data_IF_511930227625
#
_entry.id   IF_511930227625
#
_cell.length_a   1.000
_cell.length_b   1.000
_cell.length_c   1.000
_cell.angle_alpha   90.00
_cell.angle_beta   90.00
_cell.angle_gamma   90.00
#
_symmetry.space_group_name_H-M   'P 1'
#
loop_
_entity.id
_entity.type
_entity.pdbx_description
1 polymer ?
#
# COMPACT_ATOMS: atom_id res chain seq x y z
N UNK A 1 81.18 16.76 14.36
CA UNK A 1 80.00 16.04 13.96
C UNK A 1 78.20 16.42 14.23
N UNK A 2 78.38 17.51 15.16
CA UNK A 2 76.94 17.66 15.53
C UNK A 2 76.14 18.35 13.94
N UNK A 3 76.99 19.27 13.42
CA UNK A 3 76.78 20.44 12.54
C UNK A 3 75.93 19.65 11.48
N UNK A 4 76.30 18.24 11.01
CA UNK A 4 75.67 17.71 9.77
C UNK A 4 74.52 16.81 10.71
N UNK A 5 74.19 16.66 11.72
CA UNK A 5 73.18 15.52 11.78
C UNK A 5 71.44 17.22 11.54
N UNK A 6 72.19 17.80 11.89
CA UNK A 6 71.19 18.96 12.19
C UNK A 6 71.04 19.89 10.74
N UNK A 7 71.67 19.84 10.19
CA UNK A 7 71.76 19.96 8.11
C UNK A 7 70.63 18.66 7.75
N UNK A 8 70.51 17.42 8.01
CA UNK A 8 69.92 16.53 7.60
C UNK A 8 68.44 16.76 8.55
N UNK A 9 68.73 16.55 9.69
CA UNK A 9 66.92 17.11 9.94
C UNK A 9 66.16 18.39 9.63
N UNK A 10 66.94 19.58 9.32
CA UNK A 10 66.52 20.68 8.42
C UNK A 10 66.01 19.93 7.36
N UNK A 11 66.89 19.66 6.66
CA UNK A 11 66.69 19.03 4.97
C UNK A 11 65.26 18.02 5.12
N UNK A 12 65.11 17.21 6.32
CA UNK A 12 63.95 16.23 5.84
C UNK A 12 62.91 17.22 6.44
N UNK A 13 62.68 18.37 7.45
CA UNK A 13 61.89 18.86 7.31
C UNK A 13 61.40 20.05 6.53
N UNK A 14 62.15 20.44 6.09
CA UNK A 14 61.81 20.82 4.73
C UNK A 14 60.87 20.24 3.69
N UNK A 15 61.64 18.87 3.36
CA UNK A 15 61.14 18.29 2.59
C UNK A 15 59.36 17.42 2.79
N UNK A 16 59.12 17.50 4.30
CA UNK A 16 58.02 17.35 4.85
C UNK A 16 57.13 18.75 4.87
N UNK A 17 57.58 19.59 4.94
CA UNK A 17 56.76 20.91 4.62
C UNK A 17 56.13 21.06 3.34
N UNK A 18 57.54 20.38 2.32
CA UNK A 18 56.76 20.91 0.61
C UNK A 18 56.73 19.83 0.33
N UNK A 19 56.44 18.90 0.73
CA UNK A 19 55.05 17.55 0.30
C UNK A 19 53.58 17.96 0.94
N UNK A 20 54.04 18.87 2.24
CA UNK A 20 52.32 18.86 2.93
C UNK A 20 51.66 20.80 2.06
N UNK A 21 52.77 21.34 1.50
CA UNK A 21 52.38 22.55 0.84
C UNK A 21 52.23 21.70 -0.71
N UNK A 22 52.65 21.00 -1.21
CA UNK A 22 52.30 20.24 -2.34
C UNK A 22 50.76 19.52 -2.18
N UNK A 23 50.36 18.95 -1.11
CA UNK A 23 49.55 18.19 -0.78
C UNK A 23 48.11 19.44 -0.75
N UNK A 24 48.47 20.38 -0.06
CA UNK A 24 47.78 21.72 0.35
C UNK A 24 47.40 22.38 -1.30
N UNK A 25 48.17 22.72 -2.10
CA UNK A 25 47.74 23.14 -3.91
C UNK A 25 47.21 22.12 -4.31
N UNK A 26 47.75 20.63 -4.08
CA UNK A 26 46.65 19.86 -4.65
C UNK A 26 45.20 19.97 -4.37
N UNK A 27 44.84 19.81 -3.19
CA UNK A 27 43.91 20.03 -2.87
C UNK A 27 42.92 20.59 -2.94
N UNK A 28 43.41 22.56 -3.16
CA UNK A 28 43.02 23.38 -3.29
C UNK A 28 42.46 23.54 -4.81
N UNK A 29 43.54 22.99 -5.98
CA UNK A 29 43.44 22.72 -7.51
C UNK A 29 42.29 22.32 -7.72
N UNK A 30 41.73 23.17 -8.82
CA UNK A 30 40.20 22.23 -9.63
C UNK A 30 40.57 20.83 -9.35
N UNK A 31 41.55 20.15 -10.25
CA UNK A 31 41.27 19.01 -10.53
C UNK A 31 41.64 17.97 -9.29
N UNK A 32 42.59 18.36 -8.20
CA UNK A 32 42.34 17.69 -7.16
C UNK A 32 40.56 17.57 -6.17
N UNK A 33 39.91 18.67 -6.93
CA UNK A 33 38.94 18.78 -5.67
C UNK A 33 38.14 18.02 -6.66
N UNK A 34 38.16 18.03 -8.02
CA UNK A 34 36.92 17.14 -9.12
C UNK A 34 37.48 15.80 -8.57
N UNK A 35 38.80 15.61 -8.80
CA UNK A 35 38.79 13.80 -8.31
C UNK A 35 38.64 13.61 -7.23
N UNK A 36 38.37 14.29 -6.17
CA UNK A 36 37.97 14.03 -4.81
C UNK A 36 36.30 13.95 -4.79
N UNK A 37 35.75 14.63 -5.59
CA UNK A 37 34.39 14.72 -5.41
C UNK A 37 33.74 13.25 -6.63
N UNK A 38 34.76 13.03 -7.46
CA UNK A 38 34.32 12.08 -8.02
C UNK A 38 34.71 10.89 -7.28
N UNK A 39 35.24 10.80 -6.67
CA UNK A 39 35.65 9.25 -5.60
C UNK A 39 34.66 9.31 -4.96
N UNK A 40 34.44 10.46 -3.82
CA UNK A 40 33.42 10.55 -3.14
C UNK A 40 31.75 10.13 -3.80
N UNK A 41 31.74 10.93 -5.16
CA UNK A 41 30.21 10.27 -5.98
C UNK A 41 30.25 9.03 -5.90
N UNK A 42 31.29 8.40 -6.59
CA UNK A 42 31.18 6.83 -6.78
C UNK A 42 31.27 5.76 -5.20
N UNK A 43 32.05 6.29 -4.08
CA UNK A 43 32.07 5.45 -3.08
C UNK A 43 30.45 5.88 -2.56
N UNK A 44 29.53 6.95 -2.75
CA UNK A 44 28.26 7.32 -2.15
C UNK A 44 27.37 6.23 -3.11
N UNK A 45 27.30 6.13 -4.57
CA UNK A 45 26.86 5.53 -5.52
C UNK A 45 27.20 3.80 -5.09
N UNK A 46 28.31 3.55 -4.93
CA UNK A 46 28.16 2.20 -4.33
C UNK A 46 27.99 1.71 -3.27
N UNK A 47 27.75 2.41 -2.13
CA UNK A 47 27.20 2.37 -1.08
C UNK A 47 25.74 2.23 -1.18
N UNK A 48 25.40 2.99 -1.60
CA UNK A 48 23.39 3.21 -2.29
C UNK A 48 23.22 1.66 -3.15
N UNK A 49 23.81 1.78 -4.08
CA UNK A 49 23.50 -0.06 -4.68
C UNK A 49 23.76 -0.99 -3.73
N UNK A 50 24.79 -0.98 -2.97
CA UNK A 50 24.92 -1.92 -2.02
C UNK A 50 23.65 -1.89 -0.89
N UNK A 51 23.73 -1.03 -0.31
CA UNK A 51 22.00 -0.90 0.15
C UNK A 51 20.68 -0.66 -0.26
N UNK A 52 20.64 -0.88 -1.76
CA UNK A 52 19.84 -1.20 -2.30
C UNK A 52 19.61 -2.65 -2.44
N UNK A 53 20.78 -3.30 -2.79
CA UNK A 53 20.81 -4.85 -2.62
C UNK A 53 20.39 -5.62 -1.78
N UNK A 54 21.31 -5.05 -0.47
CA UNK A 54 21.18 -5.42 0.87
C UNK A 54 19.18 -5.70 0.96
N UNK A 55 18.93 -4.23 0.96
CA UNK A 55 17.40 -3.93 1.32
C UNK A 55 16.30 -5.04 0.40
N UNK A 56 17.02 -5.43 -0.75
CA UNK A 56 16.56 -6.02 -1.82
C UNK A 56 16.41 -7.44 -1.31
N UNK A 57 17.46 -7.74 -1.34
CA UNK A 57 17.69 -9.32 -0.80
C UNK A 57 17.46 -9.92 0.49
N UNK A 58 17.08 -8.77 1.60
CA UNK A 58 17.06 -9.15 2.91
C UNK A 58 15.36 -8.33 3.35
N UNK A 59 15.15 -8.13 2.94
CA UNK A 59 13.25 -7.16 2.71
C UNK A 59 12.22 -7.85 1.92
N UNK A 60 12.84 -7.15 0.73
CA UNK A 60 11.75 -7.45 -0.90
C UNK A 60 11.66 -9.03 -1.26
N UNK A 61 12.94 -9.39 -1.12
CA UNK A 61 12.92 -11.21 -1.63
C UNK A 61 12.17 -11.93 -0.73
N UNK A 62 12.66 -11.83 0.89
CA UNK A 62 12.07 -12.66 2.06
C UNK A 62 10.53 -12.51 1.67
N UNK A 63 10.08 -11.71 1.92
CA UNK A 63 8.89 -10.49 1.62
C UNK A 63 8.16 -11.09 0.56
N UNK A 64 8.58 -10.84 -0.73
CA UNK A 64 8.21 -11.24 -2.10
C UNK A 64 7.80 -13.08 -2.18
N UNK A 65 9.11 -13.76 -1.33
CA UNK A 65 8.88 -15.08 -1.73
C UNK A 65 7.59 -15.63 -0.46
N UNK A 66 7.43 -14.97 0.45
CA UNK A 66 6.27 -15.65 1.65
C UNK A 66 4.64 -15.40 0.86
N UNK A 67 4.70 -13.70 0.44
CA UNK A 67 3.51 -13.83 -0.68
C UNK A 67 3.17 -14.23 -1.62
N UNK A 68 4.54 -14.72 -2.73
CA UNK A 68 4.42 -15.30 -4.07
C UNK A 68 4.32 -16.81 -3.90
N UNK A 69 4.74 -17.33 -2.07
CA UNK A 69 4.10 -18.87 -2.08
C UNK A 69 3.14 -19.26 -2.67
N UNK A 70 1.32 -18.31 -1.82
CA UNK A 70 0.28 -19.28 -2.11
C UNK A 70 -0.15 -18.61 -3.42
N UNK A 71 0.51 -17.70 -4.08
CA UNK A 71 0.28 -17.26 -5.39
C UNK A 71 0.87 -18.47 -6.53
N UNK A 72 1.95 -19.05 -6.15
CA UNK A 72 2.87 -20.35 -6.77
C UNK A 72 2.28 -21.54 -6.31
N UNK A 73 1.40 -21.79 -5.58
CA UNK A 73 0.57 -22.75 -5.19
C UNK A 73 -0.54 -23.10 -6.39
N UNK A 74 -1.23 -21.86 -5.69
CA UNK A 74 -2.65 -21.68 -6.32
C UNK A 74 -2.03 -22.11 -8.13
N UNK A 75 -0.92 -21.53 -8.70
CA UNK A 75 -0.57 -21.55 -10.07
C UNK A 75 0.09 -23.14 -10.21
N UNK A 76 0.34 -24.09 -9.13
CA UNK A 76 0.73 -25.30 -9.26
C UNK A 76 -1.02 -25.61 -9.74
N UNK A 77 -1.97 -25.84 -8.36
CA UNK A 77 -2.88 -26.56 -8.58
C UNK A 77 -3.67 -26.03 -10.24
N UNK A 78 -3.76 -24.79 -10.28
CA UNK A 78 -4.14 -24.64 -11.60
C UNK A 78 -3.54 -25.25 -12.89
N UNK A 79 -2.10 -25.91 -12.80
CA UNK A 79 -1.50 -26.19 -13.88
C UNK A 79 -1.71 -27.89 -13.73
N UNK A 80 -1.72 -28.52 -12.42
CA UNK A 80 -2.23 -29.75 -12.19
C UNK A 80 -3.99 -29.65 -13.26
N UNK A 81 -5.24 -29.07 -12.93
CA UNK A 81 -6.28 -29.13 -12.95
C UNK A 81 -6.06 -28.95 -15.11
N UNK A 82 -5.29 -28.40 -15.26
CA UNK A 82 -5.12 -27.64 -16.66
C UNK A 82 -4.27 -28.70 -17.40
N UNK A 83 -3.32 -29.69 -17.15
CA UNK A 83 -2.72 -31.00 -17.13
C UNK A 83 -3.58 -32.13 -16.97
N UNK A 84 -4.53 -32.18 -16.31
CA UNK A 84 -5.47 -33.31 -16.14
C UNK A 84 -7.08 -32.91 -17.18
N UNK A 85 -7.45 -31.76 -17.26
CA UNK A 85 -8.13 -31.15 -18.23
C UNK A 85 -8.17 -31.10 -19.64
N UNK A 86 -7.25 -30.85 -19.94
CA UNK A 86 -6.69 -30.40 -21.40
C UNK A 86 -5.90 -31.37 -22.14
N UNK A 87 -5.23 -32.26 -21.40
CA UNK A 87 -4.42 -33.26 -22.18
C UNK A 87 -5.51 -34.67 -22.03
N UNK A 88 -5.50 -35.51 -22.77
CA UNK A 88 -5.90 -37.08 -22.97
C UNK A 88 -4.71 -37.95 -23.71
N UNK A 89 -4.60 -38.92 -23.41
CA UNK A 89 -4.27 -40.15 -23.67
C UNK A 89 -4.85 -41.11 -24.53
N UNK A 90 -4.18 -40.81 -25.91
CA UNK A 90 -4.62 -42.06 -26.48
C UNK A 90 -4.00 -43.32 -26.42
N UNK A 91 -4.90 -43.75 -27.60
CA UNK A 91 -4.57 -45.20 -27.98
C UNK A 91 -3.02 -45.95 -27.77
N UNK A 92 -2.01 -44.84 -27.89
CA UNK A 92 -0.75 -45.10 -28.10
C UNK A 92 0.24 -44.45 -26.74
N UNK A 93 -0.79 -44.18 -25.85
CA UNK A 93 -0.31 -43.72 -24.34
C UNK A 93 0.54 -42.35 -24.61
N UNK A 94 0.53 -41.52 -26.27
CA UNK A 94 0.91 -40.36 -26.14
C UNK A 94 -0.06 -39.52 -25.50
N UNK A 95 0.54 -38.17 -25.14
CA UNK A 95 -0.46 -37.15 -24.23
C UNK A 95 -0.44 -36.26 -25.44
N UNK A 96 -1.83 -35.80 -26.29
CA UNK A 96 -2.05 -35.31 -27.09
C UNK A 96 -2.84 -33.86 -26.62
N UNK A 97 -2.81 -32.27 -27.03
CA UNK A 97 -3.65 -31.56 -26.19
C UNK A 97 -5.07 -31.47 -27.52
N UNK A 98 -6.17 -31.76 -26.05
CA UNK A 98 -7.43 -31.37 -27.12
C UNK A 98 -7.52 -29.54 -26.99
N UNK A 99 -7.65 -29.40 -28.42
CA UNK A 99 -8.37 -27.72 -28.66
C UNK A 99 -9.05 -27.65 -27.94
N UNK A 100 -10.53 -28.59 -27.92
CA UNK A 100 -11.72 -28.17 -27.71
C UNK A 100 -11.72 -28.15 -25.68
N UNK A 101 -11.14 -28.95 -25.24
CA UNK A 101 -11.19 -29.06 -23.88
C UNK A 101 -10.29 -27.88 -23.33
N UNK A 102 -8.98 -27.49 -23.90
CA UNK A 102 -8.40 -26.42 -23.53
C UNK A 102 -9.67 -25.17 -23.56
N UNK A 103 -10.15 -25.13 -24.92
CA UNK A 103 -11.08 -23.60 -25.06
C UNK A 103 -11.98 -23.57 -23.41
N UNK A 104 -12.87 -24.54 -23.36
CA UNK A 104 -14.29 -24.90 -22.53
C UNK A 104 -13.09 -24.62 -21.15
N UNK A 105 -12.02 -25.61 -21.13
CA UNK A 105 -11.35 -25.03 -19.58
C UNK A 105 -11.26 -23.49 -19.56
N UNK A 106 -10.45 -22.83 -20.36
CA UNK A 106 -10.21 -21.27 -20.57
C UNK A 106 -11.37 -20.95 -19.75
N UNK A 107 -12.38 -21.10 -20.65
CA UNK A 107 -13.80 -20.31 -20.65
C UNK A 107 -14.51 -20.03 -19.43
N UNK A 108 -14.40 -21.48 -18.55
CA UNK A 108 -14.39 -21.87 -17.41
C UNK A 108 -14.43 -21.02 -16.13
N UNK A 109 -12.83 -20.98 -16.84
CA UNK A 109 -11.49 -20.31 -16.02
C UNK A 109 -11.68 -18.80 -15.34
N UNK A 110 -11.98 -18.04 -16.72
CA UNK A 110 -12.26 -16.81 -17.13
C UNK A 110 -13.71 -17.05 -16.64
N UNK A 111 -14.47 -17.42 -15.99
CA UNK A 111 -15.78 -16.86 -15.35
C UNK A 111 -15.73 -17.36 -13.97
N UNK A 112 -15.08 -18.19 -13.28
CA UNK A 112 -14.71 -18.45 -12.26
C UNK A 112 -13.06 -17.70 -12.03
N UNK A 113 -12.83 -16.49 -12.54
CA UNK A 113 -12.39 -15.74 -12.19
C UNK A 113 -12.92 -14.69 -12.22
N UNK A 114 -13.46 -14.45 -12.81
CA UNK A 114 -14.43 -12.89 -12.96
C UNK A 114 -15.42 -12.92 -11.60
N UNK A 115 -16.35 -14.03 -11.44
CA UNK A 115 -17.49 -14.00 -10.76
C UNK A 115 -17.17 -14.60 -9.43
N UNK A 116 -16.45 -15.37 -9.13
CA UNK A 116 -15.61 -16.13 -7.56
C UNK A 116 -14.50 -15.42 -6.88
N UNK A 117 -13.33 -15.56 -8.23
CA UNK A 117 -11.96 -15.13 -7.46
C UNK A 117 -12.14 -13.76 -6.59
N UNK A 118 -12.13 -12.89 -7.79
CA UNK A 118 -12.18 -11.65 -8.13
C UNK A 118 -13.03 -10.93 -6.55
N UNK A 119 -14.10 -11.30 -6.73
CA UNK A 119 -15.09 -10.61 -5.38
C UNK A 119 -14.83 -11.41 -3.76
N UNK A 120 -14.20 -12.89 -4.21
CA UNK A 120 -13.70 -13.40 -3.03
C UNK A 120 -12.47 -12.28 -1.90
N UNK A 121 -11.62 -12.34 -3.21
CA UNK A 121 -10.31 -11.62 -3.01
C UNK A 121 -10.39 -10.12 -2.24
N UNK A 122 -11.85 -9.25 -3.19
CA UNK A 122 -12.40 -8.01 -2.52
C UNK A 122 -13.04 -8.61 -1.17
N UNK A 123 -13.36 -9.01 -1.25
CA UNK A 123 -13.88 -9.74 0.31
C UNK A 123 -13.21 -10.10 1.24
N UNK A 124 -12.03 -10.40 0.95
CA UNK A 124 -11.11 -11.01 2.13
C UNK A 124 -10.46 -9.51 2.08
N UNK A 125 -10.04 -8.99 1.44
CA UNK A 125 -9.52 -7.40 1.29
C UNK A 125 -10.32 -6.12 2.43
N UNK A 126 -11.28 -6.26 2.24
CA UNK A 126 -12.32 -5.68 3.19
C UNK A 126 -12.37 -6.29 4.59
N UNK A 127 -12.76 -7.66 4.44
CA UNK A 127 -12.09 -8.57 6.20
C UNK A 127 -11.30 -8.48 6.70
N UNK A 128 -10.30 -8.07 6.09
CA UNK A 128 -8.62 -8.09 7.01
C UNK A 128 -8.76 -6.37 7.06
N UNK A 129 -9.42 -5.58 6.18
CA UNK A 129 -8.82 -4.50 6.58
C UNK A 129 -10.25 -4.30 8.29
N UNK A 130 -11.10 -4.52 7.80
CA UNK A 130 -12.28 -4.39 9.33
C UNK A 130 -11.93 -4.69 10.26
N UNK A 131 -10.99 -6.52 10.12
CA UNK A 131 -10.37 -7.12 11.52
C UNK A 131 -9.63 -6.13 12.06
N UNK A 132 -8.41 -5.38 11.19
CA UNK A 132 -7.62 -4.51 11.93
C UNK A 132 -7.84 -2.96 11.98
N UNK A 133 -8.71 -2.49 11.67
CA UNK A 133 -9.35 -0.75 12.00
C UNK A 133 -10.76 -0.69 12.32
N UNK A 134 -11.34 -1.72 12.80
CA UNK A 134 -12.84 -1.46 13.20
C UNK A 134 -12.93 -0.80 14.19
N UNK A 135 -13.76 0.28 14.33
CA UNK A 135 -14.08 1.45 15.27
C UNK A 135 -15.29 1.38 15.89
N UNK A 136 -16.03 0.77 16.82
CA UNK A 136 -17.28 0.27 17.58
C UNK A 136 -17.85 1.56 18.40
N UNK A 137 -18.27 2.09 18.36
CA UNK A 137 -19.21 3.51 18.92
C UNK A 137 -18.70 4.59 19.11
N UNK A 138 -17.72 5.12 18.10
CA UNK A 138 -16.93 6.04 17.97
C UNK A 138 -18.11 7.26 17.44
N UNK A 139 -17.59 8.80 18.00
CA UNK A 139 -18.58 9.69 18.94
C UNK A 139 -18.22 10.33 17.30
N UNK A 140 -18.57 10.58 16.86
CA UNK A 140 -18.33 11.66 15.35
C UNK A 140 -19.35 12.75 14.72
N UNK A 141 -19.15 14.25 14.86
CA UNK A 141 -20.25 14.76 14.01
C UNK A 141 -20.28 14.92 12.60
N UNK A 142 -20.99 14.41 12.09
CA UNK A 142 -21.51 14.13 10.91
C UNK A 142 -22.01 15.04 10.22
N UNK A 143 -22.05 15.37 8.72
CA UNK A 143 -22.89 16.43 7.97
C UNK A 143 -23.06 15.84 6.74
N UNK A 144 -23.57 16.51 5.91
CA UNK A 144 -23.36 16.72 4.02
C UNK A 144 -23.16 15.24 3.74
N UNK A 145 -24.22 14.17 3.77
CA UNK A 145 -24.11 13.38 2.67
C UNK A 145 -24.53 13.42 1.84
N UNK A 146 -23.21 13.21 0.93
CA UNK A 146 -23.53 13.65 -0.78
C UNK A 146 -22.96 12.23 -1.38
N UNK A 147 -24.09 12.24 -2.56
CA UNK A 147 -23.38 10.75 -3.76
C UNK A 147 -22.59 10.97 -4.54
N UNK A 148 -21.70 10.51 -4.73
CA UNK A 148 -20.38 10.85 -5.39
C UNK A 148 -20.35 9.75 -7.10
N UNK A 149 -21.29 8.14 -6.34
CA UNK A 149 -21.31 7.27 -7.73
C UNK A 149 -23.02 7.24 -7.70
N UNK A 150 -23.87 7.90 -8.52
CA UNK A 150 -25.11 7.46 -8.37
C UNK A 150 -25.27 5.74 -8.89
N UNK A 151 -24.76 5.53 -9.93
CA UNK A 151 -24.83 3.64 -10.10
C UNK A 151 -24.39 3.00 -9.10
N UNK A 152 -23.53 3.03 -8.38
CA UNK A 152 -22.49 2.40 -7.73
C UNK A 152 -23.39 2.23 -5.77
N UNK A 153 -24.36 3.27 -5.97
CA UNK A 153 -24.96 3.58 -4.72
C UNK A 153 -23.63 4.36 -3.71
N UNK A 154 -22.82 4.83 -3.90
CA UNK A 154 -21.58 5.17 -3.28
C UNK A 154 -21.92 6.53 -2.50
N UNK A 155 -22.26 6.46 -1.23
CA UNK A 155 -22.06 7.67 -0.66
C UNK A 155 -21.20 8.30 0.13
N UNK A 156 -20.82 9.79 0.31
CA UNK A 156 -19.37 10.54 0.63
C UNK A 156 -20.38 11.04 2.50
N UNK A 157 -19.53 10.96 3.30
CA UNK A 157 -20.00 11.72 4.48
C UNK A 157 -18.92 12.25 5.22
N UNK A 158 -19.15 14.13 5.69
CA UNK A 158 -18.13 14.46 5.92
C UNK A 158 -18.40 14.74 7.62
N UNK A 159 -17.24 14.02 7.98
CA UNK A 159 -17.17 14.25 9.78
C UNK A 159 -15.72 14.67 10.15
N UNK A 160 -16.10 15.03 11.94
CA UNK A 160 -15.08 15.83 12.76
C UNK A 160 -15.33 15.57 13.86
N UNK A 161 -14.38 15.10 14.44
CA UNK A 161 -13.86 15.12 15.78
C UNK A 161 -14.55 15.58 16.96
N UNK A 162 -14.25 17.20 16.40
CA UNK A 162 -14.48 18.05 17.40
C UNK A 162 -15.24 19.65 16.83
N UNK A 163 -15.72 19.71 16.82
CA UNK A 163 -16.59 21.25 16.68
C UNK A 163 -15.48 22.69 16.94
N UNK A 164 -15.32 23.48 16.16
CA UNK A 164 -15.79 23.64 14.85
C UNK A 164 -14.93 23.04 13.20
N UNK A 165 -15.94 21.95 12.64
CA UNK A 165 -14.84 21.54 11.52
C UNK A 165 -14.50 22.06 10.70
N UNK A 166 -12.85 21.74 11.27
CA UNK A 166 -11.80 22.66 9.90
C UNK A 166 -11.22 21.64 9.17
N UNK A 167 -10.65 22.47 7.93
CA UNK A 167 -9.73 21.50 7.05
C UNK A 167 -9.00 20.41 7.79
N UNK A 168 -8.62 20.87 8.73
CA UNK A 168 -7.33 19.75 9.26
C UNK A 168 -8.01 18.65 10.69
N UNK A 169 -9.40 19.09 10.68
CA UNK A 169 -9.95 17.88 11.82
C UNK A 169 -10.62 17.41 10.80
N UNK A 170 -11.31 17.40 9.59
CA UNK A 170 -12.18 16.79 9.01
C UNK A 170 -11.61 15.71 8.27
N UNK A 171 -12.55 14.50 8.22
CA UNK A 171 -12.11 13.40 7.57
C UNK A 171 -13.47 13.21 6.58
N UNK A 172 -13.15 12.29 5.97
CA UNK A 172 -14.46 12.21 4.70
C UNK A 172 -14.89 10.28 5.28
N UNK A 173 -16.28 10.36 4.91
CA UNK A 173 -16.29 8.74 5.38
C UNK A 173 -16.72 8.18 4.18
N UNK A 174 -17.01 6.70 3.58
CA UNK A 174 -17.70 6.31 2.34
C UNK A 174 -18.64 4.96 3.08
N UNK A 175 -19.57 5.66 2.30
CA UNK A 175 -21.04 4.43 2.50
C UNK A 175 -20.84 3.49 0.77
N UNK A 176 -20.30 2.30 0.89
CA UNK A 176 -20.40 1.60 -0.16
C UNK A 176 -21.60 0.12 -0.12
N UNK A 177 -21.93 -0.20 -1.34
CA UNK A 177 -22.34 -1.49 -1.19
C UNK A 177 -21.06 -2.17 -1.37
N UNK A 178 -21.20 -3.53 -0.58
CA UNK A 178 -19.38 -4.52 -0.98
C UNK A 178 -20.38 -5.69 -0.07
N UNK A 179 -19.90 -7.20 -0.56
CA UNK A 179 -20.03 -7.78 -0.65
C UNK A 179 -19.64 -8.57 1.33
N UNK A 180 -18.65 -7.31 1.54
CA UNK A 180 -18.11 -7.67 3.07
C UNK A 180 -19.42 -6.88 3.78
N UNK A 181 -19.89 -5.62 3.12
CA UNK A 181 -20.87 -5.28 4.04
C UNK A 181 -22.26 -5.68 4.21
N UNK A 182 -22.66 -6.05 3.38
CA UNK A 182 -23.63 -7.09 3.43
C UNK A 182 -23.57 -8.27 4.01
N UNK A 183 -22.37 -8.94 4.28
CA UNK A 183 -22.27 -10.02 5.00
C UNK A 183 -22.35 -9.41 6.48
N UNK A 184 -21.73 -8.66 6.65
CA UNK A 184 -21.71 -7.85 8.22
C UNK A 184 -23.16 -7.58 8.58
N UNK A 185 -23.77 -7.03 7.48
CA UNK A 185 -25.23 -6.45 8.18
C UNK A 185 -26.26 -7.57 8.22
N UNK A 186 -26.34 -9.14 7.70
CA UNK A 186 -27.20 -9.89 7.80
C UNK A 186 -26.33 -10.33 9.17
N UNK A 187 -25.34 -11.00 9.24
CA UNK A 187 -24.32 -10.77 10.69
C UNK A 187 -24.48 -10.68 12.61
N UNK A 188 -25.01 -9.01 11.48
CA UNK A 188 -25.30 -8.27 12.99
C UNK A 188 -26.76 -8.46 13.26
N UNK A 189 -27.50 -8.80 12.46
CA UNK A 189 -29.38 -9.01 12.71
C UNK A 189 -29.71 -8.09 11.85
N UNK A 190 -29.19 -7.07 11.06
CA UNK A 190 -29.84 -5.95 10.41
C UNK A 190 -30.67 -6.50 8.75
N UNK A 191 -30.68 -7.64 8.37
CA UNK A 191 -31.62 -7.94 7.12
C UNK A 191 -29.88 -7.73 5.65
N UNK A 192 -30.34 -6.85 4.86
CA UNK A 192 -29.72 -6.15 3.73
C UNK A 192 -28.84 -5.02 4.11
N UNK A 193 -28.10 -4.93 3.66
CA UNK A 193 -26.74 -3.59 3.74
C UNK A 193 -27.39 -2.75 2.48
N UNK A 194 -28.15 -1.64 2.90
CA UNK A 194 -28.21 -0.57 1.73
C UNK A 194 -27.63 0.30 2.14
N UNK A 195 -26.66 1.33 1.31
CA UNK A 195 -25.90 2.43 1.86
C UNK A 195 -26.82 3.37 1.74
N UNK A 196 -28.25 3.60 1.35
CA UNK A 196 -28.90 4.66 1.05
C UNK A 196 -29.42 4.57 2.57
N UNK A 197 -29.66 3.56 3.38
CA UNK A 197 -30.10 4.01 4.88
C UNK A 197 -29.10 4.74 5.83
N UNK A 198 -27.84 4.12 5.44
CA UNK A 198 -27.01 4.22 6.18
C UNK A 198 -26.67 5.87 5.89
N UNK A 199 -26.91 6.70 4.95
CA UNK A 199 -26.61 7.54 4.39
C UNK A 199 -27.35 8.84 5.07
N UNK A 200 -28.51 8.29 4.33
CA UNK A 200 -30.45 8.92 4.96
C UNK A 200 -29.85 8.98 6.58
N UNK A 201 -29.48 8.46 7.28
CA UNK A 201 -29.41 8.56 9.08
C UNK A 201 -28.50 9.77 9.18
N UNK A 202 -27.98 10.73 8.17
CA UNK A 202 -26.48 11.53 8.62
C UNK A 202 -27.38 12.86 8.03
N UNK A 203 -28.10 13.64 9.37
CA UNK A 203 -28.45 15.24 8.59
C UNK A 203 -27.84 15.95 8.05
N UNK A 204 -28.42 16.49 7.05
CA UNK A 204 -27.40 17.63 5.86
C UNK A 204 -26.81 18.73 7.54
N UNK A 205 -27.46 18.86 8.57
CA UNK A 205 -26.89 19.62 9.80
C UNK A 205 -26.65 19.30 10.31
N UNK A 206 -25.24 19.64 10.97
CA UNK A 206 -24.73 18.82 11.54
C UNK A 206 -24.72 18.37 12.92
N UNK A 207 -24.38 16.61 13.23
CA UNK A 207 -25.42 16.21 14.15
C UNK A 207 -24.48 15.18 14.73
N UNK A 208 -24.62 14.91 16.08
CA UNK A 208 -23.97 13.84 17.01
C UNK A 208 -24.10 12.95 16.56
N UNK A 209 -22.91 11.81 16.00
CA UNK A 209 -23.41 10.59 15.62
C UNK A 209 -22.71 9.57 15.74
N UNK A 210 -23.13 8.51 16.47
CA UNK A 210 -22.28 6.99 17.02
C UNK A 210 -21.91 6.55 15.81
N UNK A 211 -21.26 5.91 15.51
CA UNK A 211 -20.52 5.94 14.04
C UNK A 211 -19.87 3.88 14.47
N UNK A 212 -20.38 3.13 13.55
CA UNK A 212 -19.31 1.77 13.36
C UNK A 212 -19.14 2.16 12.20
N UNK A 213 -17.05 2.13 11.79
CA UNK A 213 -16.41 2.43 10.80
C UNK A 213 -14.75 1.29 10.68
N UNK A 214 -14.76 1.38 9.33
CA UNK A 214 -13.38 0.84 9.16
C UNK A 214 -12.59 1.23 8.03
N UNK A 215 -11.59 0.97 7.92
CA UNK A 215 -10.48 1.46 7.32
C UNK A 215 -9.91 2.13 8.19
N UNK A 216 -8.43 2.61 6.85
CA UNK A 216 -7.52 3.91 7.29
C UNK A 216 -7.75 4.85 5.90
N UNK A 217 -7.47 6.45 6.76
CA UNK A 217 -7.63 7.60 5.97
C UNK A 217 -5.96 7.17 5.27
N UNK A 218 -5.66 6.87 4.15
CA UNK A 218 -4.24 7.07 3.77
C UNK A 218 -4.63 7.44 2.34
N UNK A 219 -3.82 8.35 2.28
CA UNK A 219 -3.12 9.34 0.74
C UNK A 219 -1.66 9.18 0.77
N UNK A 220 -1.82 8.08 -0.07
CA UNK A 220 -0.68 8.06 -0.78
C UNK A 220 -0.26 8.49 -2.09
N UNK A 221 1.14 9.79 -2.25
CA UNK A 221 1.13 10.27 -3.40
C UNK A 221 -0.01 11.55 -3.78
N UNK A 222 -0.12 12.29 -3.17
CA UNK A 222 -1.27 13.26 -3.67
C UNK A 222 -2.20 13.54 -4.41
N UNK A 223 -2.43 12.62 -5.07
CA UNK A 223 -3.14 12.06 -6.02
C UNK A 223 -3.38 11.28 -6.38
N UNK A 224 -3.85 9.47 -6.04
CA UNK A 224 -3.88 8.32 -6.77
C UNK A 224 -4.15 7.16 -6.42
N UNK A 225 -3.96 7.15 -5.10
CA UNK A 225 -4.52 6.38 -3.97
C UNK A 225 -5.42 6.76 -2.46
N UNK A 226 -5.90 7.79 -2.36
CA UNK A 226 -7.05 8.02 -1.62
C UNK A 226 -8.06 6.74 -0.79
N UNK A 227 -7.11 6.15 0.41
CA UNK A 227 -8.14 4.89 0.50
C UNK A 227 -9.01 6.10 2.28
N UNK A 228 -10.08 5.85 2.14
CA UNK A 228 -11.35 5.93 3.18
C UNK A 228 -11.62 5.38 3.73
N UNK A 229 -12.21 5.37 5.21
CA UNK A 229 -12.79 4.75 6.34
C UNK A 229 -14.06 4.12 5.72
N UNK A 230 -14.72 3.30 5.43
CA UNK A 230 -15.91 2.70 5.09
C UNK A 230 -16.75 2.87 6.70
N UNK A 231 -18.20 3.64 6.18
CA UNK A 231 -19.13 3.32 7.24
C UNK A 231 -19.99 2.06 7.11
N UNK A 232 -20.31 1.54 8.56
CA UNK A 232 -21.39 0.75 8.37
C UNK A 232 -22.69 0.55 9.36
N UNK A 233 -22.18 1.24 10.26
CA UNK A 233 -23.54 2.10 11.04
C UNK A 233 -23.34 3.31 10.77
N UNK A 234 -24.60 4.02 11.42
CA UNK A 234 -24.42 5.82 11.73
C UNK A 234 -26.01 6.07 12.56
N UNK A 235 -25.90 6.34 14.07
CA UNK A 235 -26.72 6.73 14.72
C UNK A 235 -26.63 8.26 14.82
N UNK A 236 -27.16 9.03 14.55
CA UNK A 236 -27.52 10.37 14.71
C UNK A 236 -28.47 10.77 15.49
N UNK A 237 -28.14 11.88 16.60
CA UNK A 237 -28.99 12.71 17.26
C UNK A 237 -28.57 14.25 17.08
N UNK A 238 -29.76 14.68 17.11
CA UNK A 238 -29.58 16.23 16.38
C UNK A 238 -29.05 17.14 17.82
N UNK A 239 -27.53 17.77 16.91
CA UNK A 239 -26.94 18.75 18.45
C UNK A 239 -28.22 19.55 19.22
N UNK A 240 -29.27 19.86 18.80
CA UNK A 240 -30.45 20.69 19.46
C UNK A 240 -31.50 19.82 19.66
N UNK A 241 -31.45 19.36 21.19
CA UNK A 241 -33.01 19.81 21.51
C UNK A 241 -33.38 20.91 21.57
N UNK A 242 -33.97 21.67 20.56
CA UNK A 242 -34.78 22.49 20.27
C UNK A 242 -36.16 22.01 20.87
N UNK A 243 -36.79 22.42 21.75
CA UNK A 243 -37.71 22.34 22.11
C UNK A 243 -38.74 22.73 20.93
#
# INVERSE_FOLDING_TARGET
MSNLRDEVEALKKKLEERADERAKVHSRSWTGRTQYNLTALHRFLFQFVQAVGWIYAHIVRPAARLLFKPVSWLWHLYRLLWDKAVYYEDERQERQFSKTRGGIFLALSAVFAWYLFIPAVVFLFHGILFLTTVKRGEVVYLTNSQEILPHENEHSVQGCHALPCTDQNSMYFRIRASNFNEVWSLLSGRGLFFPDYVAASVPVAVSRCTITSYGLRIKLLMRGFDIYPDLLQTECSPLNEQP
#
